data_IF_890944352240
#
_entry.id   IF_890944352240
#
_cell.length_a   1.000
_cell.length_b   1.000
_cell.length_c   1.000
_cell.angle_alpha   90.00
_cell.angle_beta   90.00
_cell.angle_gamma   90.00
#
_symmetry.space_group_name_H-M   'P 1'
#
loop_
_entity.id
_entity.type
_entity.pdbx_description
1 polymer ?
#
# COMPACT_ATOMS: atom_id res chain seq x y z
N UNK A 1 -10.82 -39.17 3.93
CA UNK A 1 -11.40 -38.06 4.56
C UNK A 1 -10.62 -36.93 3.97
N UNK A 2 -10.69 -36.10 2.51
CA UNK A 2 -9.41 -34.81 2.79
C UNK A 2 -10.79 -33.80 2.07
N UNK A 3 -11.61 -33.90 1.97
CA UNK A 3 -12.88 -33.24 1.12
C UNK A 3 -13.60 -32.24 1.85
N UNK A 4 -13.14 -31.97 3.58
CA UNK A 4 -13.95 -30.98 3.95
C UNK A 4 -13.36 -29.81 4.44
N UNK A 5 -11.70 -29.66 4.16
CA UNK A 5 -11.01 -28.04 4.23
C UNK A 5 -11.06 -27.48 3.23
N UNK A 6 -11.59 -27.65 2.21
CA UNK A 6 -11.78 -27.07 0.83
C UNK A 6 -13.20 -26.11 0.36
N UNK A 7 -14.15 -26.86 1.28
CA UNK A 7 -15.38 -26.28 1.08
C UNK A 7 -15.79 -25.05 2.52
N UNK A 8 -14.78 -25.35 3.79
CA UNK A 8 -14.87 -24.39 5.12
C UNK A 8 -13.92 -22.72 4.59
N UNK A 9 -13.13 -23.04 3.27
CA UNK A 9 -12.76 -21.48 3.13
C UNK A 9 -13.87 -20.81 2.07
N UNK A 10 -15.05 -21.92 1.50
CA UNK A 10 -16.12 -20.80 0.54
C UNK A 10 -16.95 -20.25 1.71
N UNK A 11 -17.22 -20.32 2.54
CA UNK A 11 -17.84 -20.05 4.03
C UNK A 11 -17.20 -19.40 4.86
N UNK A 12 -16.09 -19.00 4.45
CA UNK A 12 -15.49 -17.66 5.48
C UNK A 12 -15.99 -16.54 5.02
N UNK A 13 -15.78 -15.29 6.41
CA UNK A 13 -15.77 -14.45 5.58
C UNK A 13 -15.25 -13.47 4.23
N UNK A 14 -13.82 -14.11 4.54
CA UNK A 14 -13.21 -13.70 3.77
C UNK A 14 -12.93 -14.08 2.22
N UNK A 15 -13.66 -15.21 2.31
CA UNK A 15 -13.92 -15.60 0.77
C UNK A 15 -15.28 -14.99 -0.01
N UNK A 16 -16.25 -14.42 1.37
CA UNK A 16 -17.35 -13.43 0.44
C UNK A 16 -16.94 -12.19 0.36
N UNK A 17 -15.66 -11.68 1.12
CA UNK A 17 -15.49 -10.34 0.98
C UNK A 17 -14.69 -10.09 -0.25
N UNK A 18 -13.62 -11.50 -0.76
CA UNK A 18 -13.23 -11.81 -1.85
C UNK A 18 -13.90 -11.96 -2.83
N UNK A 19 -14.51 -12.62 -3.21
CA UNK A 19 -15.58 -12.66 -4.17
C UNK A 19 -16.38 -11.05 -4.09
N UNK A 20 -16.74 -10.20 -3.27
CA UNK A 20 -17.36 -8.87 -3.75
C UNK A 20 -16.68 -7.99 -4.36
N UNK A 21 -15.06 -8.42 -4.03
CA UNK A 21 -13.88 -7.46 -4.63
C UNK A 21 -13.94 -7.54 -5.33
N UNK A 22 -14.13 -8.76 -6.18
CA UNK A 22 -13.92 -9.08 -7.65
C UNK A 22 -15.45 -8.89 -8.11
N UNK A 23 -16.92 -8.98 -7.80
CA UNK A 23 -17.47 -8.56 -8.25
C UNK A 23 -17.79 -6.48 -8.47
N UNK A 24 -16.97 -5.68 -7.66
CA UNK A 24 -17.25 -4.41 -7.70
C UNK A 24 -16.57 -4.23 -8.61
N UNK A 25 -15.09 -4.69 -9.12
CA UNK A 25 -13.92 -4.24 -10.00
C UNK A 25 -14.70 -4.96 -11.24
N UNK A 26 -15.74 -6.23 -11.25
CA UNK A 26 -16.37 -6.17 -13.02
C UNK A 26 -17.20 -4.98 -13.29
N UNK A 27 -17.99 -4.38 -12.00
CA UNK A 27 -19.42 -3.34 -12.32
C UNK A 27 -18.46 -2.17 -12.87
N UNK A 28 -17.40 -1.93 -12.48
CA UNK A 28 -16.22 -0.87 -12.87
C UNK A 28 -15.36 -0.77 -13.21
N UNK A 29 -14.69 -1.68 -14.27
CA UNK A 29 -13.79 -1.89 -14.79
C UNK A 29 -12.70 -0.59 -15.01
N UNK A 30 -11.24 -0.83 -14.70
CA UNK A 30 -10.41 -0.02 -15.03
C UNK A 30 -9.33 -0.62 -15.93
N UNK A 31 -9.29 -0.43 -17.09
CA UNK A 31 -8.12 -0.69 -17.83
C UNK A 31 -6.96 -0.68 -17.83
N UNK A 32 -6.10 -1.26 -17.22
CA UNK A 32 -4.54 -1.45 -17.48
C UNK A 32 -3.94 -0.79 -18.55
N UNK A 33 -4.30 -1.63 -19.39
CA UNK A 33 -4.15 -1.02 -21.25
C UNK A 33 -3.73 0.40 -21.27
N UNK A 34 -4.98 0.64 -21.37
CA UNK A 34 -5.39 2.74 -21.22
C UNK A 34 -4.22 3.37 -20.46
N UNK A 35 -3.86 3.05 -19.12
CA UNK A 35 -3.29 3.46 -18.13
C UNK A 35 -2.18 3.58 -18.69
N UNK A 36 -1.56 1.98 -19.35
CA UNK A 36 -0.13 2.06 -19.54
C UNK A 36 0.09 2.52 -21.03
N UNK A 37 -0.76 3.08 -22.26
CA UNK A 37 -0.82 4.03 -22.81
C UNK A 37 -0.35 5.68 -22.89
N UNK A 38 -0.81 6.06 -21.32
CA UNK A 38 -0.44 7.22 -21.31
C UNK A 38 0.94 7.65 -20.79
N UNK A 39 1.85 6.38 -20.26
CA UNK A 39 3.41 6.75 -19.70
C UNK A 39 4.29 6.94 -20.71
N UNK A 40 5.18 7.50 -21.00
CA UNK A 40 5.80 7.70 -21.98
C UNK A 40 7.24 6.58 -22.09
N UNK A 41 6.90 5.99 -23.06
CA UNK A 41 7.65 4.29 -22.66
C UNK A 41 9.18 4.34 -23.52
N UNK A 42 9.20 5.45 -24.00
CA UNK A 42 10.86 5.67 -24.37
C UNK A 42 11.68 6.56 -23.57
N UNK A 43 10.84 7.77 -22.61
CA UNK A 43 11.17 8.01 -21.15
C UNK A 43 11.78 7.14 -20.45
N UNK A 44 10.31 6.02 -20.27
CA UNK A 44 10.70 4.99 -19.17
C UNK A 44 12.22 3.86 -19.31
N UNK A 45 12.18 3.64 -20.60
CA UNK A 45 13.26 2.92 -21.00
C UNK A 45 15.03 3.49 -20.87
N UNK A 46 14.67 4.86 -21.20
CA UNK A 46 16.03 5.72 -20.67
C UNK A 46 16.16 5.42 -18.99
N UNK A 47 15.36 5.38 -18.58
CA UNK A 47 15.57 5.64 -16.83
C UNK A 47 15.56 4.01 -16.61
N UNK A 48 15.30 2.92 -17.10
CA UNK A 48 15.76 1.60 -17.14
C UNK A 48 16.85 1.54 -17.06
N UNK A 49 17.49 2.41 -18.34
CA UNK A 49 19.31 2.13 -18.74
C UNK A 49 20.03 2.50 -17.12
N UNK A 50 19.43 3.27 -16.38
CA UNK A 50 20.21 3.87 -15.76
C UNK A 50 20.28 2.55 -14.35
N UNK A 51 18.95 1.59 -14.51
CA UNK A 51 18.46 0.77 -13.08
C UNK A 51 19.27 -0.14 -13.20
N UNK A 52 19.69 -0.92 -12.23
CA UNK A 52 20.90 -2.54 -11.91
C UNK A 52 19.91 -3.35 -12.31
N UNK A 53 20.31 -4.14 -13.48
CA UNK A 53 19.71 -5.02 -14.34
C UNK A 53 19.90 -6.55 -12.83
N UNK A 54 18.63 -6.96 -12.42
CA UNK A 54 18.64 -8.04 -11.73
C UNK A 54 18.14 -9.27 -12.40
N UNK A 55 18.81 -10.05 -13.42
CA UNK A 55 17.91 -11.26 -13.55
C UNK A 55 17.51 -12.14 -13.12
N UNK A 56 17.44 -12.28 -11.87
CA UNK A 56 16.92 -13.15 -11.01
C UNK A 56 16.07 -12.64 -9.84
N UNK A 57 15.72 -11.08 -9.89
CA UNK A 57 14.82 -10.37 -9.58
C UNK A 57 13.03 -11.43 -9.42
N UNK A 58 12.42 -11.51 -8.19
CA UNK A 58 11.15 -11.91 -7.63
C UNK A 58 10.93 -10.92 -9.03
N UNK A 59 9.63 -11.12 -9.70
CA UNK A 59 8.91 -10.68 -10.50
C UNK A 59 8.51 -8.81 -9.49
N UNK A 60 7.81 -9.22 -8.79
CA UNK A 60 7.35 -8.08 -7.33
C UNK A 60 8.04 -7.33 -6.81
N UNK A 61 9.51 -7.55 -7.71
CA UNK A 61 11.46 -6.20 -7.48
C UNK A 61 11.61 -5.68 -9.18
N UNK A 62 10.58 -6.44 -10.13
CA UNK A 62 11.30 -5.49 -10.87
C UNK A 62 10.20 -4.23 -11.34
N UNK A 63 11.04 -3.26 -10.47
CA UNK A 63 10.07 -2.07 -10.26
C UNK A 63 10.01 -1.36 -12.12
N UNK A 64 10.97 -1.96 -13.16
CA UNK A 64 11.20 -1.48 -14.27
C UNK A 64 9.91 -2.52 -14.85
N UNK A 65 9.58 -3.12 -14.81
CA UNK A 65 8.11 -3.84 -15.29
C UNK A 65 6.92 -2.89 -15.16
N UNK A 66 6.55 -1.83 -15.82
CA UNK A 66 5.57 -0.90 -15.77
C UNK A 66 4.30 -1.85 -15.61
N UNK A 67 4.11 -2.75 -16.77
CA UNK A 67 2.64 -2.99 -17.31
C UNK A 67 2.55 -4.26 -16.12
N UNK A 68 3.48 -5.27 -15.29
CA UNK A 68 3.15 -5.34 -13.95
C UNK A 68 2.85 -4.93 -13.49
N UNK A 69 3.34 -3.41 -12.93
CA UNK A 69 2.76 -2.78 -11.70
C UNK A 69 1.42 -1.78 -12.11
N UNK A 70 1.19 -1.60 -13.41
CA UNK A 70 0.28 -0.70 -13.56
C UNK A 70 -1.25 -1.79 -13.13
N UNK A 71 -0.75 -2.92 -13.32
CA UNK A 71 -2.13 -4.36 -13.21
C UNK A 71 -1.56 -4.64 -11.88
N UNK A 72 -0.70 -3.93 -10.88
CA UNK A 72 -0.79 -4.56 -9.32
C UNK A 72 -1.79 -3.10 -8.52
N UNK A 73 -1.24 -2.00 -9.69
CA UNK A 73 -1.75 -0.79 -9.19
C UNK A 73 -3.02 -0.49 -9.32
N UNK A 74 -4.15 -0.95 -10.26
CA UNK A 74 -5.21 -0.85 -10.60
C UNK A 74 -6.15 -1.50 -9.89
N UNK A 75 -6.08 -2.63 -9.05
CA UNK A 75 -6.70 -3.67 -8.56
C UNK A 75 -6.46 -2.80 -6.50
N UNK A 76 -5.15 -2.16 -6.49
CA UNK A 76 -5.09 -1.41 -5.26
C UNK A 76 -5.94 0.05 -5.45
N UNK A 77 -6.28 0.89 -6.24
CA UNK A 77 -7.06 1.90 -6.47
C UNK A 77 -8.27 1.39 -6.55
N UNK A 78 -8.91 0.08 -7.07
CA UNK A 78 -10.45 -0.31 -7.12
C UNK A 78 -10.55 -0.48 -5.92
N UNK A 79 -9.95 -1.55 -5.21
CA UNK A 79 -9.96 -1.93 -3.59
C UNK A 79 -10.10 -1.11 -3.17
N UNK A 80 -9.53 0.25 -2.90
CA UNK A 80 -9.73 1.61 -2.49
C UNK A 80 -10.85 2.63 -2.76
N UNK A 81 -11.58 2.10 -3.73
CA UNK A 81 -12.31 2.67 -4.35
C UNK A 81 -12.24 4.41 -4.88
N UNK A 82 -11.17 4.50 -5.28
CA UNK A 82 -10.39 5.71 -5.64
C UNK A 82 -10.78 6.11 -7.09
N UNK A 83 -11.14 5.33 -7.85
CA UNK A 83 -11.58 5.11 -9.31
C UNK A 83 -12.96 5.71 -9.34
N UNK A 84 -13.73 5.85 -7.89
CA UNK A 84 -15.22 6.17 -8.12
C UNK A 84 -15.80 7.02 -7.54
N UNK A 85 -14.21 7.79 -6.08
CA UNK A 85 -14.12 8.38 -5.06
C UNK A 85 -14.03 9.88 -5.52
N UNK A 86 -14.84 10.94 -4.70
CA UNK A 86 -14.50 12.37 -5.01
C UNK A 86 -12.99 12.67 -4.76
N UNK A 87 -12.25 13.69 -5.11
CA UNK A 87 -10.70 13.80 -5.13
C UNK A 87 -10.32 14.21 -3.26
N UNK A 88 -9.17 13.02 -3.67
CA UNK A 88 -8.77 12.83 -2.49
C UNK A 88 -7.45 13.34 -2.18
N UNK A 89 -7.10 13.90 -1.09
CA UNK A 89 -5.13 14.11 -0.66
C UNK A 89 -4.73 12.82 -0.18
N UNK A 90 -3.65 12.54 -0.84
CA UNK A 90 -3.15 10.75 -0.80
C UNK A 90 -1.70 10.95 -0.19
N UNK A 91 -0.81 10.24 0.93
CA UNK A 91 0.63 10.50 1.65
C UNK A 91 0.81 9.00 1.30
N UNK A 92 1.41 8.62 0.40
CA UNK A 92 2.21 7.11 0.20
C UNK A 92 3.28 7.22 0.74
N UNK A 93 3.23 6.19 1.66
CA UNK A 93 4.49 5.94 2.95
C UNK A 93 5.34 4.46 1.66
N UNK A 94 6.88 5.10 1.72
CA UNK A 94 7.43 3.98 0.78
C UNK A 94 6.98 3.74 -0.71
N UNK A 95 6.33 5.01 -1.57
CA UNK A 95 6.32 5.30 -2.74
C UNK A 95 6.31 4.61 -4.17
N UNK A 96 8.10 4.45 -3.84
CA UNK A 96 8.90 3.63 -4.67
C UNK A 96 8.43 4.40 -5.88
N UNK A 97 8.40 3.33 -7.43
CA UNK A 97 8.69 4.16 -8.40
C UNK A 97 7.41 5.29 -8.82
N UNK A 98 6.59 5.41 -7.92
CA UNK A 98 4.87 5.96 -7.61
C UNK A 98 4.53 6.13 -8.36
N UNK A 99 4.03 4.96 -9.06
CA UNK A 99 2.67 4.23 -9.67
C UNK A 99 1.80 3.98 -9.36
N UNK A 100 1.14 4.29 -7.93
CA UNK A 100 0.37 4.27 -7.55
C UNK A 100 -0.45 5.59 -6.93
N UNK A 101 0.18 6.14 -6.95
CA UNK A 101 0.21 8.51 -7.01
C UNK A 101 -0.01 8.48 -8.13
N UNK A 102 0.62 7.75 -9.32
CA UNK A 102 0.36 8.12 -10.70
C UNK A 102 -1.18 7.41 -11.16
N UNK A 103 -1.22 6.54 -11.29
CA UNK A 103 -2.64 6.08 -10.88
C UNK A 103 -3.80 6.91 -10.27
N UNK A 104 -3.66 6.94 -9.15
CA UNK A 104 -4.67 7.79 -8.15
C UNK A 104 -4.84 9.36 -8.78
N UNK A 105 -4.04 9.98 -9.57
CA UNK A 105 -3.67 11.12 -9.99
C UNK A 105 -4.55 11.50 -11.35
N UNK A 106 -4.60 10.07 -12.12
CA UNK A 106 -5.42 10.08 -13.46
C UNK A 106 -6.73 9.70 -13.34
N UNK A 107 -7.19 9.31 -11.45
CA UNK A 107 -8.71 9.51 -11.11
C UNK A 107 -8.74 10.91 -10.35
N UNK A 108 -8.40 11.83 -10.31
CA UNK A 108 -8.31 13.15 -9.80
C UNK A 108 -8.19 13.60 -8.48
N UNK A 109 -7.06 12.10 -7.61
CA UNK A 109 -6.67 12.32 -6.46
C UNK A 109 -5.32 13.38 -6.12
N UNK A 110 -5.21 14.10 -5.75
CA UNK A 110 -3.46 14.81 -4.97
C UNK A 110 -2.78 13.51 -4.55
N UNK A 111 -1.31 13.47 -4.78
CA UNK A 111 -0.47 12.61 -4.36
C UNK A 111 0.63 13.17 -3.72
N UNK A 112 1.43 13.14 -2.72
CA UNK A 112 2.45 13.10 -2.13
C UNK A 112 3.25 11.38 -1.56
N UNK A 113 4.49 11.70 -2.28
CA UNK A 113 5.22 10.08 -1.85
C UNK A 113 6.08 10.50 -0.78
N UNK A 114 6.06 9.49 0.05
CA UNK A 114 7.45 9.78 0.55
C UNK A 114 8.16 8.26 0.60
N UNK A 115 9.72 8.49 0.47
CA UNK A 115 10.61 7.06 0.28
C UNK A 115 12.13 7.45 -0.06
N UNK A 116 12.93 6.96 0.67
CA UNK A 116 14.32 7.52 0.76
C UNK A 116 14.90 7.96 -0.90
N UNK A 117 16.31 8.02 -0.88
CA UNK A 117 16.75 8.48 -2.37
C UNK A 117 17.57 7.27 -2.69
N UNK A 118 17.82 6.81 -2.51
CA UNK A 118 18.68 4.87 -2.67
C UNK A 118 18.70 4.64 -4.18
N UNK A 119 17.25 4.34 -4.59
CA UNK A 119 16.76 4.31 -5.79
C UNK A 119 16.75 4.96 -6.76
N UNK A 120 18.01 5.58 -7.79
CA UNK A 120 18.03 6.44 -8.46
C UNK A 120 16.63 5.72 -9.85
N UNK A 121 15.94 4.81 -10.08
CA UNK A 121 15.03 4.49 -10.94
C UNK A 121 13.90 5.03 -10.02
N UNK A 122 13.72 5.22 -8.67
CA UNK A 122 12.64 5.60 -8.20
C UNK A 122 12.58 6.94 -8.77
N UNK A 123 13.81 7.88 -8.32
CA UNK A 123 13.83 9.38 -8.65
C UNK A 123 13.84 9.86 -10.12
N UNK A 124 13.73 8.58 -10.37
CA UNK A 124 13.70 9.16 -12.04
C UNK A 124 12.26 9.39 -12.17
N UNK A 125 11.14 8.20 -12.34
CA UNK A 125 10.10 7.62 -12.37
C UNK A 125 9.07 8.51 -11.65
N UNK A 126 9.47 8.66 -10.20
CA UNK A 126 7.95 9.69 -9.74
C UNK A 126 8.60 11.17 -10.40
N UNK A 127 9.66 11.41 -10.86
CA UNK A 127 9.76 12.99 -12.14
C UNK A 127 9.06 13.23 -13.10
N UNK A 128 8.81 11.65 -13.70
CA UNK A 128 8.41 11.58 -15.03
C UNK A 128 7.22 11.27 -14.96
N UNK A 129 6.45 11.01 -13.82
CA UNK A 129 5.22 10.66 -13.39
C UNK A 129 4.62 12.35 -12.78
N UNK A 130 5.50 13.04 -12.67
CA UNK A 130 5.14 14.50 -11.87
C UNK A 130 4.60 14.16 -10.10
N UNK A 131 4.96 13.61 -9.63
CA UNK A 131 4.87 12.73 -8.09
C UNK A 131 5.70 13.97 -7.19
N UNK A 132 4.96 14.94 -6.19
CA UNK A 132 5.78 15.52 -5.51
C UNK A 132 6.73 14.07 -4.43
N UNK A 133 7.64 14.29 -4.06
CA UNK A 133 8.14 12.94 -2.81
C UNK A 133 9.30 13.82 -1.90
N UNK A 134 8.99 13.57 -0.73
CA UNK A 134 9.32 13.61 0.32
C UNK A 134 10.71 13.00 0.53
N UNK A 135 11.51 13.25 0.88
CA UNK A 135 13.12 12.27 0.89
C UNK A 135 13.35 11.59 2.58
N UNK A 136 12.72 10.76 2.98
CA UNK A 136 12.80 10.03 4.69
C UNK A 136 13.30 8.99 4.18
N UNK A 137 13.70 8.15 5.40
CA UNK A 137 13.30 7.34 6.00
C UNK A 137 12.71 7.20 6.95
N UNK A 138 11.62 5.96 6.97
CA UNK A 138 10.65 5.44 8.19
C UNK A 138 11.11 4.51 9.41
N UNK A 139 11.62 4.52 10.13
CA UNK A 139 12.40 4.46 11.59
C UNK A 139 11.56 3.99 12.55
N UNK A 140 11.69 2.56 13.16
CA UNK A 140 11.07 2.88 14.62
C UNK A 140 11.16 4.03 15.47
N UNK A 141 10.07 4.11 16.29
CA UNK A 141 10.15 4.89 17.37
C UNK A 141 10.54 6.49 16.91
N UNK A 142 10.16 6.82 15.30
CA UNK A 142 10.86 8.41 15.18
C UNK A 142 9.99 8.78 13.80
N UNK A 143 9.65 9.95 14.67
CA UNK A 143 8.03 10.64 14.32
C UNK A 143 8.97 10.78 12.51
N UNK A 144 7.65 10.94 11.72
CA UNK A 144 7.76 11.31 10.13
C UNK A 144 8.58 12.29 10.18
N UNK A 145 9.25 13.12 9.06
CA UNK A 145 9.32 14.72 8.95
C UNK A 145 8.00 15.38 8.96
N UNK A 146 7.87 16.46 8.86
CA UNK A 146 6.77 17.53 9.59
C UNK A 146 6.88 17.94 8.07
N UNK A 147 5.61 17.83 7.08
CA UNK A 147 4.88 17.71 5.62
C UNK A 147 3.97 19.31 5.92
N UNK A 148 3.19 18.93 7.13
CA UNK A 148 2.41 20.57 6.90
C UNK A 148 1.25 20.51 6.50
N UNK A 149 0.68 19.34 6.12
CA UNK A 149 -0.61 19.20 6.30
C UNK A 149 -1.36 17.88 6.66
N UNK A 150 -2.49 17.56 6.77
CA UNK A 150 -3.50 15.97 6.83
C UNK A 150 -4.39 15.50 5.41
N UNK A 151 -4.24 14.10 5.33
CA UNK A 151 -4.66 13.73 4.44
C UNK A 151 -5.92 12.55 4.65
N UNK A 152 -6.60 12.15 3.77
CA UNK A 152 -7.98 11.86 3.46
C UNK A 152 -7.39 10.02 3.60
N UNK A 153 -6.29 10.28 2.94
CA UNK A 153 -5.81 8.59 2.74
C UNK A 153 -4.15 8.57 3.13
N UNK A 154 -3.41 7.71 4.00
CA UNK A 154 -2.22 7.48 3.77
C UNK A 154 -1.98 5.60 3.88
N UNK A 155 -1.23 5.77 2.85
CA UNK A 155 -0.74 4.49 2.49
C UNK A 155 0.17 4.07 2.71
N UNK A 156 0.65 2.99 2.98
CA UNK A 156 1.94 1.77 2.58
C UNK A 156 1.93 0.64 1.76
N UNK A 157 2.30 0.78 0.89
CA UNK A 157 2.21 -0.58 -0.15
C UNK A 157 3.25 -1.98 -0.03
N UNK A 158 3.00 -3.09 0.36
CA UNK A 158 4.01 -3.72 0.41
C UNK A 158 5.33 -3.45 1.56
N UNK A 159 4.79 -2.70 2.92
CA UNK A 159 5.89 -2.46 3.33
C UNK A 159 6.63 -2.84 3.61
N UNK A 160 7.64 -2.62 4.11
CA UNK A 160 9.24 -3.29 4.51
C UNK A 160 9.95 -2.04 5.46
N UNK A 161 9.70 -0.91 5.46
CA UNK A 161 10.36 -0.36 6.96
C UNK A 161 10.56 -0.48 8.21
N UNK A 162 9.42 -1.83 8.34
CA UNK A 162 9.20 -2.26 9.52
C UNK A 162 10.57 -3.63 10.02
N UNK A 163 11.19 -3.96 8.67
CA UNK A 163 12.45 -4.66 9.10
C UNK A 163 13.42 -3.88 9.70
N UNK A 164 14.24 -4.18 10.34
CA UNK A 164 15.45 -3.87 11.24
C UNK A 164 16.62 -4.42 10.89
N UNK A 165 16.72 -5.34 10.59
CA UNK A 165 18.36 -5.97 10.47
C UNK A 165 17.93 -7.63 10.31
N UNK A 166 18.77 -8.45 9.85
CA UNK A 166 18.69 -10.01 9.72
C UNK A 166 19.57 -10.37 10.53
N UNK A 167 19.01 -11.26 11.28
CA UNK A 167 19.84 -11.98 12.21
C UNK A 167 20.79 -13.24 11.54
N UNK A 168 21.47 -13.52 12.05
CA UNK A 168 22.57 -14.66 11.75
C UNK A 168 21.53 -15.95 10.97
N UNK A 169 20.47 -16.71 11.91
CA UNK A 169 19.82 -17.33 11.52
C UNK A 169 18.88 -16.74 10.32
N UNK A 170 19.10 -15.94 9.50
CA UNK A 170 18.48 -15.38 8.21
C UNK A 170 17.32 -14.74 8.87
N UNK A 171 16.54 -14.49 9.60
CA UNK A 171 15.31 -14.19 10.04
C UNK A 171 15.32 -12.80 9.98
N UNK A 172 14.19 -12.04 10.18
CA UNK A 172 14.10 -10.48 10.17
C UNK A 172 13.71 -10.52 11.77
N UNK A 173 14.55 -9.38 11.93
CA UNK A 173 14.53 -8.20 13.34
C UNK A 173 13.82 -7.43 12.91
N UNK A 174 11.88 -7.81 13.28
CA UNK A 174 10.95 -6.83 12.93
C UNK A 174 10.77 -5.95 14.39
N UNK A 175 9.81 -4.58 13.84
CA UNK A 175 9.46 -3.89 14.92
C UNK A 175 8.51 -4.56 15.84
N UNK A 176 8.44 -4.50 16.69
CA UNK A 176 8.12 -4.89 17.86
C UNK A 176 6.29 -3.97 18.19
N UNK A 177 5.42 -4.42 18.64
CA UNK A 177 4.09 -3.50 19.06
C UNK A 177 4.30 -2.26 19.57
N UNK A 178 5.18 -1.92 20.30
CA UNK A 178 5.07 -0.53 20.53
C UNK A 178 6.08 0.28 19.98
N UNK A 179 6.92 -0.53 18.74
CA UNK A 179 7.34 0.49 17.65
C UNK A 179 6.15 0.60 16.41
N UNK A 180 5.00 0.06 16.32
CA UNK A 180 4.20 -0.50 15.60
C UNK A 180 3.28 0.90 15.89
N UNK A 181 2.52 1.13 17.21
CA UNK A 181 1.92 1.77 18.28
C UNK A 181 2.13 3.25 17.75
N UNK A 182 3.92 3.67 18.43
CA UNK A 182 4.10 5.05 18.06
C UNK A 182 3.77 5.35 16.24
N UNK A 183 3.98 4.82 15.78
CA UNK A 183 3.98 4.98 14.13
C UNK A 183 2.72 5.28 13.53
N UNK A 184 1.45 3.68 14.33
CA UNK A 184 0.07 4.40 14.17
C UNK A 184 -0.70 5.76 15.01
N UNK A 185 0.66 6.05 16.00
CA UNK A 185 -0.22 7.14 16.81
C UNK A 185 0.42 8.24 16.00
N UNK A 186 1.65 8.51 15.19
CA UNK A 186 2.26 9.26 14.63
C UNK A 186 1.34 9.85 13.18
N UNK A 187 0.91 8.94 12.75
CA UNK A 187 0.23 8.33 11.42
C UNK A 187 -1.43 8.97 11.92
N UNK A 188 -1.63 9.17 12.83
CA UNK A 188 -3.76 9.53 13.62
C UNK A 188 -3.24 11.39 14.20
N UNK A 189 -2.16 11.38 14.93
CA UNK A 189 -1.96 12.52 15.11
C UNK A 189 -1.63 13.84 14.12
N UNK A 190 -1.03 13.67 13.47
CA UNK A 190 -0.13 14.79 12.56
C UNK A 190 -0.60 14.09 11.13
N UNK A 191 -1.32 12.94 10.49
CA UNK A 191 -0.95 12.79 9.24
C UNK A 191 -2.48 12.70 8.40
N UNK A 192 -3.47 12.42 9.35
CA UNK A 192 -4.77 12.03 9.16
C UNK A 192 -5.99 13.21 9.70
N UNK A 193 -6.45 13.58 8.74
CA UNK A 193 -7.51 14.31 8.90
C UNK A 193 -8.81 13.50 9.94
N UNK A 194 -9.94 14.14 10.95
CA UNK A 194 -10.83 13.33 11.38
C UNK A 194 -11.64 11.90 10.61
N UNK A 195 -11.84 12.09 9.49
CA UNK A 195 -11.90 10.54 8.74
C UNK A 195 -11.40 10.53 7.97
N UNK A 196 -9.94 10.81 7.69
CA UNK A 196 -8.92 10.16 7.10
C UNK A 196 -8.57 8.21 7.51
N UNK A 197 -7.88 8.01 7.01
CA UNK A 197 -7.59 6.77 6.84
C UNK A 197 -5.94 6.11 6.52
N UNK A 198 -5.59 4.86 7.49
CA UNK A 198 -4.06 4.85 6.87
C UNK A 198 -4.49 2.88 6.45
N UNK A 199 -4.03 3.08 5.70
CA UNK A 199 -3.79 1.51 4.66
C UNK A 199 -2.48 1.09 4.80
N UNK A 200 -2.39 -0.29 5.42
CA UNK A 200 -1.05 -0.84 5.48
C UNK A 200 -0.76 -2.12 4.46
N UNK A 201 -0.29 -2.26 3.40
CA UNK A 201 -0.36 -3.93 3.27
C UNK A 201 0.81 -4.27 2.73
N UNK A 202 1.52 -5.26 3.38
CA UNK A 202 1.97 -6.24 3.89
C UNK A 202 3.08 -7.27 2.76
N UNK A 203 3.48 -7.98 2.38
CA UNK A 203 4.25 -9.05 2.28
C UNK A 203 3.82 -10.27 2.68
N UNK A 204 3.80 -11.31 1.99
CA UNK A 204 3.89 -12.64 2.76
C UNK A 204 5.32 -12.66 2.69
N UNK A 205 5.57 -13.77 4.38
CA UNK A 205 6.97 -13.87 4.45
C UNK A 205 7.65 -14.70 3.72
N UNK A 206 8.95 -15.22 3.69
CA UNK A 206 9.56 -15.89 2.51
C UNK A 206 9.06 -17.80 2.61
N UNK A 207 8.85 -17.95 3.85
CA UNK A 207 7.91 -19.34 4.29
C UNK A 207 6.80 -19.74 3.72
N UNK A 208 6.01 -17.84 3.24
CA UNK A 208 4.97 -18.40 2.79
C UNK A 208 3.61 -17.96 4.03
N UNK A 209 3.88 -17.70 5.23
CA UNK A 209 3.45 -17.43 6.18
C UNK A 209 3.04 -15.95 6.22
N UNK A 210 1.93 -15.81 6.86
CA UNK A 210 1.33 -14.31 6.59
C UNK A 210 2.32 -13.27 7.91
N UNK A 211 2.23 -11.61 7.38
CA UNK A 211 2.60 -10.96 8.11
C UNK A 211 1.83 -10.94 9.63
N UNK A 212 1.22 -11.02 9.91
CA UNK A 212 -0.21 -10.95 10.75
C UNK A 212 0.18 -12.37 11.62
N UNK A 213 1.01 -12.58 12.27
CA UNK A 213 1.09 -13.36 13.47
C UNK A 213 0.13 -13.03 14.06
N UNK A 214 -0.67 -14.41 14.89
CA UNK A 214 -1.71 -13.96 16.24
C UNK A 214 -1.38 -12.88 16.85
N UNK A 215 -0.31 -12.52 17.54
CA UNK A 215 -0.14 -11.82 18.34
C UNK A 215 0.03 -9.95 17.63
N UNK A 216 0.23 -10.26 16.27
CA UNK A 216 0.73 -9.15 15.73
C UNK A 216 -0.76 -8.55 15.20
N UNK A 217 -1.75 -9.86 14.92
CA UNK A 217 -2.67 -9.47 14.38
C UNK A 217 -3.96 -8.93 15.35
N UNK A 218 -3.75 -9.54 16.75
CA UNK A 218 -4.37 -8.73 17.54
C UNK A 218 -3.77 -7.67 18.03
N UNK A 219 -2.67 -7.66 17.97
CA UNK A 219 -1.79 -5.92 18.22
C UNK A 219 -2.94 -5.03 17.38
N UNK A 220 -3.03 -5.54 15.91
CA UNK A 220 -3.65 -4.35 14.65
C UNK A 220 -4.58 -4.44 15.21
N UNK A 221 -5.89 -5.33 15.28
CA UNK A 221 -7.21 -5.34 15.90
C UNK A 221 -7.57 -4.45 16.73
N UNK A 222 -6.67 -4.62 17.98
CA UNK A 222 -7.00 -3.88 19.27
C UNK A 222 -6.57 -2.20 19.18
N UNK A 223 -5.97 -2.19 18.07
CA UNK A 223 -5.45 -0.21 17.57
C UNK A 223 -6.72 0.06 16.51
N UNK A 224 -7.61 -1.03 16.29
CA UNK A 224 -9.20 -0.79 15.47
C UNK A 224 -8.65 -1.23 14.07
N UNK A 225 -7.46 -1.93 13.53
CA UNK A 225 -7.53 -2.05 12.44
C UNK A 225 -8.79 -3.26 11.83
N UNK A 226 -9.17 -2.90 10.47
CA UNK A 226 -9.69 -4.16 9.74
C UNK A 226 -8.43 -4.49 8.93
N UNK A 227 -8.92 -5.83 9.49
CA UNK A 227 -7.69 -6.67 8.62
C UNK A 227 -8.35 -7.43 7.34
N UNK A 228 -7.84 -7.28 6.42
CA UNK A 228 -8.46 -8.05 5.55
C UNK A 228 -6.92 -9.04 4.74
N UNK A 229 -7.20 -9.86 4.77
CA UNK A 229 -6.13 -11.04 3.83
C UNK A 229 -4.68 -10.15 4.45
N UNK A 230 -3.60 -10.04 3.46
CA UNK A 230 -2.35 -9.01 4.25
C UNK A 230 -2.33 -7.26 4.31
N UNK A 231 -3.77 -6.84 4.23
CA UNK A 231 -3.92 -5.46 4.57
C UNK A 231 -4.57 -5.28 5.98
N UNK A 232 -3.93 -4.15 6.88
CA UNK A 232 -4.56 -3.63 7.49
C UNK A 232 -5.32 -2.13 7.43
N UNK A 233 -6.20 -1.83 7.24
CA UNK A 233 -6.93 -0.73 7.22
C UNK A 233 -7.67 -0.19 8.75
N UNK A 234 -6.64 1.14 9.03
CA UNK A 234 -7.27 1.80 10.41
C UNK A 234 -7.66 3.56 10.38
N UNK A 235 -8.13 3.77 10.94
CA UNK A 235 -9.04 5.31 10.69
C UNK A 235 -8.12 6.28 11.82
N UNK A 236 -8.45 7.67 11.55
CA UNK A 236 -8.03 8.79 12.63
C UNK A 236 -8.12 8.25 14.35
N UNK A 237 -9.41 8.03 14.02
CA UNK A 237 -10.14 7.22 15.70
C UNK A 237 -9.68 6.09 15.39
N UNK A 238 -9.25 4.99 16.93
CA UNK A 238 -8.98 4.26 17.16
C UNK A 238 -10.52 3.52 17.24
N UNK A 239 -11.71 4.27 17.87
CA UNK A 239 -12.34 3.68 17.99
C UNK A 239 -13.36 3.39 16.78
N UNK A 240 -13.06 3.45 15.77
CA UNK A 240 -13.75 3.86 14.51
C UNK A 240 -12.80 2.34 13.90
N UNK A 241 -13.89 1.76 12.90
CA UNK A 241 -13.60 0.22 12.63
C UNK A 241 -13.85 0.65 10.67
N UNK A 242 -12.80 0.99 10.06
CA UNK A 242 -13.10 2.33 9.12
C UNK A 242 -13.51 0.27 7.26
N UNK A 243 -13.80 0.60 6.55
CA UNK A 243 -14.20 -0.03 5.38
C UNK A 243 -13.67 0.59 4.39
N UNK A 244 -12.89 -0.81 3.42
CA UNK A 244 -12.16 -0.81 2.32
C UNK A 244 -12.99 -0.17 1.37
N UNK A 245 -14.27 -0.40 1.75
CA UNK A 245 -15.52 0.35 1.05
C UNK A 245 -16.05 1.55 1.33
N UNK A 246 -16.12 3.00 0.71
CA UNK A 246 -16.76 3.74 0.87
C UNK A 246 -18.18 4.20 0.01
N UNK A 247 -19.10 3.50 0.87
CA UNK A 247 -20.23 3.90 -0.29
C UNK A 247 -20.91 5.09 0.47
N UNK A 248 -21.28 6.53 -0.69
CA UNK A 248 -20.95 7.65 -0.01
C UNK A 248 -21.49 8.27 1.60
N UNK A 249 -21.28 9.09 1.89
CA UNK A 249 -21.14 9.80 3.27
C UNK A 249 -22.74 9.48 3.91
N UNK A 250 -22.52 9.04 5.08
CA UNK A 250 -23.60 8.99 6.35
C UNK A 250 -23.93 10.97 6.07
N UNK A 251 -24.72 11.13 5.59
CA UNK A 251 -25.24 12.56 5.93
C UNK A 251 -25.57 12.57 7.68
#
# INVERSE_FOLDING_TARGET
>A
MQFSHKFQKLFSRDAAQSLWEHACRWTHPVSARRILATIDRAELERLRQSYPYRPNARKINAYEDAAYWINVNVKRVQDLWLDRSPPLQILDLGCGPGYFLYLSRLFGHEGLGLDPDDEPFFRGTTKLFNIPRVIARISPQTPLPDIGKKFDLVTGHRVCFHRIARAENGKWLEWSPADWEFFINDIRTRFLKPDGRLLLEFNRRQDGSSFFTEELRAFFESQGARIFRWKALLAADPNKRPRFKQTGRSD
#
